data_IF_398931462291
#
_entry.id   IF_398931462291
#
_cell.length_a   1.000
_cell.length_b   1.000
_cell.length_c   1.000
_cell.angle_alpha   90.00
_cell.angle_beta   90.00
_cell.angle_gamma   90.00
#
_symmetry.space_group_name_H-M   'P 1'
#
loop_
_entity.id
_entity.type
_entity.pdbx_description
1 polymer ?
#
# COMPACT_ATOMS: atom_id res chain seq x y z
N UNK A 1 -31.19 -17.18 28.54
CA UNK A 1 -29.67 -17.47 27.98
C UNK A 1 -29.34 -15.98 27.38
N UNK A 2 -28.57 -15.53 27.77
CA UNK A 2 -27.76 -13.98 27.30
C UNK A 2 -27.94 -13.88 26.11
N UNK A 3 -28.91 -12.50 25.49
CA UNK A 3 -28.46 -12.13 23.70
C UNK A 3 -27.22 -11.73 23.44
N UNK A 4 -26.39 -12.82 22.81
CA UNK A 4 -24.82 -11.97 22.29
C UNK A 4 -24.69 -11.22 21.63
N UNK A 5 -25.78 -10.30 20.96
CA UNK A 5 -26.14 -8.98 20.59
C UNK A 5 -25.92 -8.13 21.50
N UNK A 6 -26.33 -8.33 23.12
CA UNK A 6 -26.19 -7.52 23.72
C UNK A 6 -24.45 -7.35 24.53
N UNK A 7 -24.34 -8.88 24.64
CA UNK A 7 -23.42 -8.96 25.28
C UNK A 7 -22.09 -8.37 24.53
N UNK A 8 -22.23 -8.50 23.19
CA UNK A 8 -20.65 -7.87 22.11
C UNK A 8 -21.24 -6.52 22.40
N UNK A 9 -22.25 -5.70 22.10
CA UNK A 9 -22.31 -4.38 22.62
C UNK A 9 -21.74 -3.78 24.12
N UNK A 10 -21.96 -4.56 25.01
CA UNK A 10 -21.52 -4.01 26.00
C UNK A 10 -20.03 -4.29 25.81
N UNK A 11 -19.47 -5.15 25.47
CA UNK A 11 -17.77 -5.67 25.19
C UNK A 11 -17.54 -4.34 24.36
N UNK A 12 -18.28 -4.16 23.78
CA UNK A 12 -17.59 -3.06 22.38
C UNK A 12 -17.44 -1.50 23.44
N UNK A 13 -18.65 -1.62 24.10
CA UNK A 13 -18.84 -0.28 25.34
C UNK A 13 -17.68 0.01 26.01
N UNK A 14 -16.79 -0.85 26.64
CA UNK A 14 -15.74 -0.95 27.31
C UNK A 14 -14.35 -0.52 26.60
N UNK A 15 -13.81 -0.85 25.68
CA UNK A 15 -13.35 0.11 24.13
C UNK A 15 -13.05 1.60 24.76
N UNK A 16 -11.82 1.87 25.33
CA UNK A 16 -11.52 3.13 25.49
C UNK A 16 -11.18 3.49 23.71
N UNK A 17 -11.42 4.92 23.50
CA UNK A 17 -11.23 5.59 22.30
C UNK A 17 -9.46 5.88 22.35
N UNK A 18 -9.31 5.53 20.97
CA UNK A 18 -7.53 5.29 21.03
C UNK A 18 -7.39 7.52 21.22
N UNK A 19 -5.98 7.54 22.59
CA UNK A 19 -6.19 9.08 22.65
C UNK A 19 -5.19 9.51 21.42
N UNK A 20 -6.03 10.68 20.81
CA UNK A 20 -5.46 11.28 19.68
C UNK A 20 -4.62 12.58 20.47
N UNK A 21 -3.54 12.41 19.54
CA UNK A 21 -2.73 13.66 20.09
C UNK A 21 -2.85 14.58 19.26
N UNK A 22 -3.29 15.59 19.29
CA UNK A 22 -3.63 16.75 17.87
C UNK A 22 -2.07 17.21 17.62
N UNK A 23 -2.08 17.75 16.27
CA UNK A 23 -0.97 18.11 15.81
C UNK A 23 -0.82 19.54 16.13
N UNK A 24 0.37 19.85 16.61
CA UNK A 24 0.81 21.51 16.91
C UNK A 24 1.93 22.16 16.22
N UNK A 25 1.70 21.27 14.78
CA UNK A 25 2.24 22.02 13.74
C UNK A 25 1.33 22.59 12.76
N UNK A 26 1.67 23.28 11.79
CA UNK A 26 0.51 23.72 10.96
C UNK A 26 0.15 22.93 9.79
N UNK A 27 -0.97 23.05 9.53
CA UNK A 27 -1.50 22.06 8.31
C UNK A 27 -0.51 21.97 7.25
N UNK A 28 -0.15 22.94 6.59
CA UNK A 28 1.10 23.02 5.63
C UNK A 28 2.49 22.53 5.50
N UNK A 29 2.58 22.07 7.11
CA UNK A 29 3.63 21.65 7.47
C UNK A 29 3.72 19.55 7.75
N UNK A 30 2.61 19.44 8.11
CA UNK A 30 2.58 18.51 8.02
C UNK A 30 1.35 17.40 7.03
N UNK A 31 0.20 18.31 6.46
CA UNK A 31 -0.59 17.69 5.05
C UNK A 31 0.73 17.26 3.83
N UNK A 32 0.41 15.92 3.49
CA UNK A 32 1.61 15.19 2.30
C UNK A 32 3.02 14.81 3.18
N UNK A 33 3.13 14.53 4.41
CA UNK A 33 4.34 14.86 4.90
C UNK A 33 4.73 12.89 4.58
N UNK A 34 2.99 12.03 4.94
CA UNK A 34 3.89 10.99 4.72
C UNK A 34 2.97 10.02 3.73
N UNK A 35 3.21 11.00 2.31
CA UNK A 35 2.44 10.57 1.15
C UNK A 35 3.17 11.10 0.18
N UNK A 36 4.12 9.68 -0.69
CA UNK A 36 4.79 9.15 -1.74
C UNK A 36 4.73 10.43 -2.83
N UNK A 37 4.72 11.72 -2.72
CA UNK A 37 4.85 12.62 -3.48
C UNK A 37 5.80 12.78 -4.59
N UNK A 38 5.56 14.14 -5.87
CA UNK A 38 6.84 14.08 -6.11
C UNK A 38 8.09 14.93 -5.72
N UNK A 39 7.87 15.49 -4.23
CA UNK A 39 9.35 15.94 -4.00
C UNK A 39 9.93 15.16 -3.29
N UNK A 40 8.94 13.36 -3.02
CA UNK A 40 9.95 12.73 -2.26
C UNK A 40 10.37 11.64 -3.44
N UNK A 41 9.68 11.66 -4.41
CA UNK A 41 9.96 10.99 -6.06
C UNK A 41 11.23 11.05 -6.75
N UNK A 42 11.41 12.84 -6.07
CA UNK A 42 12.59 13.85 -7.23
C UNK A 42 13.70 13.49 -5.87
N UNK A 43 13.74 13.38 -4.22
CA UNK A 43 14.45 12.91 -3.76
C UNK A 43 15.11 11.52 -3.40
N UNK A 44 14.24 10.32 -3.73
CA UNK A 44 14.34 8.89 -3.74
C UNK A 44 14.53 8.27 -5.17
N UNK A 45 14.28 9.08 -5.85
CA UNK A 45 14.31 8.46 -7.46
C UNK A 45 15.43 8.67 -8.34
N UNK A 46 16.30 7.77 -9.07
CA UNK A 46 17.48 8.54 -9.99
C UNK A 46 16.35 9.58 -11.02
N UNK A 47 17.38 10.95 -11.20
CA UNK A 47 16.69 11.63 -12.56
C UNK A 47 15.86 11.29 -13.55
N UNK A 48 16.70 9.95 -13.92
CA UNK A 48 15.90 9.51 -15.44
C UNK A 48 14.68 8.82 -14.90
N UNK A 49 14.80 8.28 -14.08
CA UNK A 49 13.70 7.48 -13.63
C UNK A 49 12.36 8.19 -13.07
N UNK A 50 12.60 9.60 -12.41
CA UNK A 50 11.69 10.58 -12.15
C UNK A 50 11.03 10.93 -13.33
N UNK A 51 12.00 11.70 -13.81
CA UNK A 51 11.33 11.78 -15.57
C UNK A 51 10.45 11.01 -16.20
N UNK A 52 10.34 9.81 -16.38
CA UNK A 52 9.46 8.96 -17.63
C UNK A 52 8.42 8.74 -15.78
N UNK A 53 8.84 8.33 -14.62
CA UNK A 53 7.28 8.79 -13.96
C UNK A 53 6.38 9.93 -13.50
N UNK A 54 7.08 11.22 -13.92
CA UNK A 54 6.09 12.61 -14.46
C UNK A 54 5.47 12.28 -15.24
N UNK A 55 6.42 11.84 -16.48
CA UNK A 55 5.84 11.87 -17.79
C UNK A 55 4.75 10.82 -18.04
N UNK A 56 4.39 9.77 -16.93
CA UNK A 56 3.45 8.87 -16.60
C UNK A 56 1.98 9.29 -16.33
N UNK A 57 2.62 10.09 -15.04
CA UNK A 57 1.65 10.48 -14.29
C UNK A 57 0.76 11.85 -14.90
N UNK A 58 1.63 12.99 -15.71
CA UNK A 58 1.07 13.62 -16.35
C UNK A 58 0.57 13.80 -17.42
N UNK A 59 1.19 12.76 -18.21
CA UNK A 59 0.67 13.00 -19.90
C UNK A 59 -0.80 11.54 -19.93
N UNK A 60 -0.30 10.49 -18.77
CA UNK A 60 -0.93 8.96 -19.18
C UNK A 60 -0.30 7.72 -19.92
N UNK A 61 0.95 8.65 -19.84
CA UNK A 61 1.89 7.37 -20.79
C UNK A 61 1.65 5.94 -19.85
N UNK A 62 2.13 5.20 -20.88
CA UNK A 62 2.19 3.35 -20.42
C UNK A 62 3.45 3.74 -19.09
N UNK A 63 3.62 2.56 -18.32
CA UNK A 63 4.40 2.67 -17.10
C UNK A 63 5.52 1.85 -17.56
N UNK A 64 6.40 1.94 -17.97
CA UNK A 64 7.53 1.77 -18.25
C UNK A 64 8.02 0.22 -17.01
N UNK A 65 7.69 -0.91 -17.15
CA UNK A 65 8.19 -1.94 -15.89
C UNK A 65 9.63 -2.03 -15.77
N UNK A 66 10.09 -1.39 -16.89
CA UNK A 66 12.29 -1.42 -16.85
C UNK A 66 12.65 -1.10 -15.30
N UNK A 67 11.48 0.76 -14.94
CA UNK A 67 11.70 0.89 -14.13
C UNK A 67 11.34 0.49 -12.63
N UNK A 68 9.98 -0.07 -12.83
CA UNK A 68 10.40 -0.69 -11.63
C UNK A 68 10.37 -0.98 -10.28
N UNK A 69 11.42 -1.40 -10.33
CA UNK A 69 12.45 -1.91 -10.01
C UNK A 69 12.66 -0.87 -9.07
N UNK A 70 13.39 0.57 -9.74
CA UNK A 70 13.83 1.69 -9.33
C UNK A 70 12.91 2.43 -8.31
N UNK A 71 11.96 2.26 -8.66
CA UNK A 71 10.75 2.92 -8.23
C UNK A 71 10.72 2.25 -6.61
N UNK A 72 10.29 0.86 -6.91
CA UNK A 72 10.11 0.28 -5.55
C UNK A 72 11.27 0.19 -4.43
N UNK A 73 12.75 0.34 -5.02
CA UNK A 73 14.00 0.65 -3.96
C UNK A 73 13.56 1.96 -3.76
N UNK A 74 12.95 3.21 -4.11
CA UNK A 74 13.03 4.74 -3.31
C UNK A 74 11.91 4.40 -3.07
N UNK A 75 10.80 3.97 -3.33
CA UNK A 75 9.70 3.93 -1.94
C UNK A 75 9.85 3.38 -0.89
N UNK A 76 10.75 2.25 -1.31
CA UNK A 76 11.19 1.13 0.53
C UNK A 76 11.76 2.06 0.65
N UNK A 77 13.35 2.88 0.47
CA UNK A 77 13.81 3.87 1.60
C UNK A 77 13.07 4.49 1.63
N UNK A 78 12.20 5.64 0.66
CA UNK A 78 11.50 6.03 1.84
C UNK A 78 10.88 5.65 2.84
N UNK A 79 10.02 4.96 2.94
CA UNK A 79 9.54 3.90 3.94
C UNK A 79 10.60 3.32 5.15
N UNK A 80 11.53 2.66 4.56
CA UNK A 80 12.54 2.48 6.05
C UNK A 80 12.99 3.90 6.91
N UNK A 81 13.22 4.74 6.07
CA UNK A 81 13.29 6.13 6.73
C UNK A 81 12.36 6.69 8.20
N UNK A 82 11.42 5.93 7.51
CA UNK A 82 10.54 6.55 8.51
C UNK A 82 9.74 4.97 9.61
N UNK A 83 10.60 4.63 9.44
CA UNK A 83 10.06 3.35 10.50
C UNK A 83 9.02 2.33 9.78
N UNK A 84 8.66 2.27 8.86
CA UNK A 84 7.72 1.24 7.64
C UNK A 84 8.53 -0.36 7.72
N UNK A 85 8.01 -1.07 8.50
CA UNK A 85 8.24 -2.79 8.30
C UNK A 85 7.82 -3.69 7.10
N UNK A 86 5.95 -3.04 6.72
CA UNK A 86 4.79 -3.79 6.27
C UNK A 86 3.88 -2.93 4.73
N UNK A 87 3.78 -3.47 4.18
CA UNK A 87 3.06 -2.60 3.08
C UNK A 87 1.90 -3.42 3.10
N UNK A 88 0.78 -2.51 2.51
CA UNK A 88 -0.48 -2.78 2.00
C UNK A 88 -1.10 -2.77 0.38
N UNK A 89 -1.43 -3.45 -0.34
CA UNK A 89 -2.03 -3.58 -1.72
C UNK A 89 -3.60 -3.59 -0.78
N UNK A 90 -3.85 -1.94 -1.68
CA UNK A 90 -5.54 -1.82 -1.43
C UNK A 90 -5.78 -2.03 -2.73
N UNK A 91 -7.11 -2.71 -2.51
CA UNK A 91 -7.84 -2.81 -4.22
C UNK A 91 -9.49 -2.99 -4.17
N UNK A 92 -10.03 -2.53 -4.77
CA UNK A 92 -11.49 -2.50 -4.63
C UNK A 92 -12.33 -3.51 -5.52
N UNK A 93 -13.03 -4.84 -5.07
CA UNK A 93 -13.45 -5.47 -6.43
C UNK A 93 -14.51 -4.54 -6.43
N UNK A 94 -15.14 -4.97 -7.87
CA UNK A 94 -16.77 -4.99 -8.52
C UNK A 94 -17.57 -4.66 -7.22
N UNK A 95 -17.43 -5.55 -6.85
CA UNK A 95 -18.38 -5.70 -5.06
C UNK A 95 -18.28 -4.55 -4.02
N UNK A 96 -19.45 -4.94 -3.45
CA UNK A 96 -19.20 -3.80 -2.23
C UNK A 96 -17.97 -4.36 -1.63
N UNK A 97 -17.13 -3.09 -1.15
CA UNK A 97 -16.10 -3.20 0.29
C UNK A 97 -14.82 -3.01 -0.05
N UNK A 98 -13.72 -3.17 0.33
CA UNK A 98 -12.01 -2.98 0.17
C UNK A 98 -11.52 -4.21 0.41
N UNK A 99 -11.17 -4.87 0.03
CA UNK A 99 -9.99 -6.01 -0.07
C UNK A 99 -8.69 -5.57 0.36
N UNK A 100 -7.73 -5.77 1.01
CA UNK A 100 -6.35 -5.73 1.42
C UNK A 100 -5.51 -6.97 1.55
N UNK A 101 -4.31 -7.18 0.95
CA UNK A 101 -3.17 -7.59 1.53
C UNK A 101 -2.03 -6.90 1.91
N UNK A 102 -1.74 -7.82 3.26
CA UNK A 102 -0.92 -6.90 3.91
C UNK A 102 0.44 -7.96 4.11
N UNK A 103 1.66 -7.13 3.52
CA UNK A 103 2.55 -8.26 3.41
C UNK A 103 4.44 -7.52 4.41
N UNK A 104 4.99 -8.42 5.16
CA UNK A 104 6.43 -7.60 5.72
C UNK A 104 7.54 -6.91 4.13
N UNK A 105 7.98 -6.26 4.23
CA UNK A 105 9.27 -6.27 3.26
C UNK A 105 10.30 -7.42 3.79
N UNK A 106 9.84 -8.05 3.03
CA UNK A 106 10.94 -9.82 3.51
C UNK A 106 10.30 -10.64 2.29
N UNK A 107 11.77 -10.58 2.00
CA UNK A 107 12.02 -12.19 1.00
C UNK A 107 13.00 -12.93 1.11
N UNK A 108 12.89 -14.38 0.41
CA UNK A 108 13.80 -15.09 0.57
C UNK A 108 15.32 -15.13 -0.52
N UNK A 109 16.28 -15.22 -0.37
CA UNK A 109 17.42 -14.29 -0.74
C UNK A 109 17.60 -15.89 -2.05
N UNK A 110 17.00 -16.74 -1.88
CA UNK A 110 17.27 -17.77 -2.81
C UNK A 110 18.33 -18.92 -2.54
N UNK A 111 18.71 -18.66 -1.10
CA UNK A 111 20.00 -19.58 -0.72
C UNK A 111 20.20 -19.92 0.94
N UNK A 112 18.25 -19.73 1.12
CA UNK A 112 18.20 -20.43 2.92
C UNK A 112 18.02 -19.38 3.53
N UNK A 113 18.13 -17.62 3.79
CA UNK A 113 18.14 -16.91 4.37
C UNK A 113 16.75 -16.20 3.52
N UNK A 114 16.89 -14.93 4.30
CA UNK A 114 15.89 -14.11 4.24
C UNK A 114 16.36 -12.31 4.28
N UNK A 115 16.46 -11.42 3.21
CA UNK A 115 16.13 -10.44 2.82
C UNK A 115 15.11 -9.18 3.21
N UNK A 116 15.56 -8.17 3.70
CA UNK A 116 14.61 -7.22 3.66
C UNK A 116 14.74 -6.16 2.23
N UNK A 117 13.68 -6.88 1.30
CA UNK A 117 13.42 -6.28 0.10
C UNK A 117 12.15 -6.11 -0.35
N UNK A 118 12.03 -4.79 -1.21
CA UNK A 118 10.83 -4.47 -1.67
C UNK A 118 10.83 -4.21 -3.48
N UNK A 119 10.43 -5.70 -4.25
CA UNK A 119 10.93 -5.15 -5.75
C UNK A 119 10.10 -4.62 -6.05
N UNK A 120 10.72 -4.45 -7.46
CA UNK A 120 9.05 -3.61 -8.67
C UNK A 120 8.28 -4.70 -9.30
N UNK A 121 8.77 -6.36 -9.02
CA UNK A 121 7.81 -7.29 -9.39
C UNK A 121 6.33 -6.78 -8.06
N UNK A 122 6.42 -7.05 -6.51
CA UNK A 122 6.20 -6.31 -5.57
C UNK A 122 5.04 -5.17 -5.79
N UNK A 123 5.21 -4.32 -6.55
CA UNK A 123 5.07 -3.11 -6.99
C UNK A 123 4.13 -2.99 -7.45
N UNK A 124 4.34 -3.72 -8.97
CA UNK A 124 3.70 -3.78 -10.07
C UNK A 124 2.46 -5.14 -9.90
N UNK A 125 2.80 -6.09 -8.98
CA UNK A 125 1.93 -7.29 -8.42
C UNK A 125 0.55 -7.16 -9.05
N UNK A 126 -0.36 -7.85 -9.79
CA UNK A 126 -1.40 -8.05 -9.75
C UNK A 126 -2.12 -9.02 -8.56
N UNK A 127 -2.93 -9.37 -8.04
CA UNK A 127 -3.52 -9.99 -7.33
C UNK A 127 -4.10 -10.89 -8.10
N UNK A 128 -3.41 -12.31 -8.45
CA UNK A 128 -3.87 -13.52 -9.22
C UNK A 128 -4.95 -14.11 -8.93
N UNK A 129 -5.45 -14.18 -7.97
CA UNK A 129 -6.69 -15.02 -7.48
C UNK A 129 -7.55 -14.29 -6.40
N UNK A 130 -8.64 -14.94 -5.72
CA UNK A 130 -9.93 -14.30 -4.95
C UNK A 130 -9.32 -14.43 -3.91
N UNK A 131 -8.07 -15.10 -3.13
CA UNK A 131 -7.81 -16.10 -1.82
C UNK A 131 -8.16 -14.81 -0.45
N UNK A 132 -8.09 -13.33 -0.71
CA UNK A 132 -7.51 -12.57 -0.06
C UNK A 132 -9.08 -11.88 -0.36
N UNK A 133 -10.39 -12.45 -0.62
CA UNK A 133 -11.43 -11.55 -0.50
C UNK A 133 -12.14 -12.81 0.63
N UNK A 134 -12.88 -11.73 1.62
CA UNK A 134 -13.59 -12.46 2.76
C UNK A 134 -14.48 -13.61 2.60
N UNK A 135 -14.73 -13.64 1.01
CA UNK A 135 -15.69 -14.61 0.17
C UNK A 135 -15.19 -16.19 0.03
N UNK A 136 -13.32 -16.11 0.04
CA UNK A 136 -12.08 -16.83 -0.10
C UNK A 136 -12.32 -17.07 -1.51
N UNK A 137 -13.04 -16.04 -2.38
CA UNK A 137 -13.16 -15.97 -3.60
C UNK A 137 -14.29 -16.53 -4.73
N UNK A 138 -14.80 -17.54 -4.19
CA UNK A 138 -15.97 -18.32 -4.89
C UNK A 138 -17.08 -17.95 -5.92
N UNK A 139 -17.38 -16.63 -5.47
CA UNK A 139 -17.96 -15.93 -6.02
C UNK A 139 -17.42 -14.37 -7.43
N UNK A 140 -16.55 -14.35 -6.77
CA UNK A 140 -15.79 -12.44 -7.06
C UNK A 140 -14.45 -13.19 -8.08
N UNK A 141 -13.85 -14.40 -8.34
CA UNK A 141 -12.76 -14.62 -8.45
C UNK A 141 -11.94 -13.98 -9.81
N UNK A 142 -13.21 -14.01 -10.81
CA UNK A 142 -12.91 -12.19 -11.53
C UNK A 142 -13.42 -11.28 -11.83
N UNK A 143 -13.50 -10.98 -10.57
CA UNK A 143 -13.50 -9.26 -9.81
C UNK A 143 -12.21 -9.27 -9.40
N UNK A 144 -11.51 -10.14 -8.71
CA UNK A 144 -10.36 -9.75 -7.78
C UNK A 144 -9.11 -9.74 -9.04
N UNK A 145 -9.37 -10.03 -9.74
CA UNK A 145 -8.01 -9.57 -10.52
C UNK A 145 -8.06 -8.47 -11.61
N UNK A 146 -6.48 -8.38 -11.51
CA UNK A 146 -5.96 -6.72 -11.98
C UNK A 146 -6.18 -5.99 -11.01
N UNK A 147 -7.07 -6.03 -9.61
CA UNK A 147 -7.04 -4.81 -8.74
C UNK A 147 -5.70 -4.59 -8.25
N UNK A 148 -4.26 -5.12 -7.91
CA UNK A 148 -3.77 -5.42 -7.22
C UNK A 148 -2.60 -4.58 -7.27
N UNK A 149 -2.46 -4.08 -8.87
CA UNK A 149 -1.68 -3.67 -9.28
C UNK A 149 -1.28 -1.63 -8.89
N UNK A 150 -0.18 -1.44 -8.91
CA UNK A 150 0.05 -0.17 -8.32
C UNK A 150 -0.24 1.12 -9.70
N UNK A 151 -0.57 1.87 -9.61
CA UNK A 151 -1.08 2.92 -10.45
C UNK A 151 0.01 3.87 -10.17
N UNK A 152 0.69 5.43 -10.70
CA UNK A 152 1.58 5.97 -10.05
C UNK A 152 0.16 7.49 -10.56
N UNK A 153 -0.81 7.10 -10.51
CA UNK A 153 -1.63 8.19 -10.14
C UNK A 153 -2.21 8.09 -8.82
N UNK A 154 -2.02 6.79 -8.28
CA UNK A 154 -2.43 6.63 -6.60
C UNK A 154 -1.67 6.85 -6.31
N UNK A 155 -1.87 7.43 -4.83
CA UNK A 155 -0.74 8.06 -3.96
C UNK A 155 -0.26 6.26 -3.16
N UNK A 156 1.09 6.39 -3.36
CA UNK A 156 1.49 5.78 -1.74
C UNK A 156 2.07 6.25 -0.89
N UNK A 157 1.22 5.97 0.54
CA UNK A 157 1.50 6.85 1.74
C UNK A 157 1.57 5.62 2.93
N UNK A 158 2.46 6.63 3.89
CA UNK A 158 2.30 5.89 5.30
C UNK A 158 1.91 6.11 5.93
N UNK A 159 1.11 4.74 7.00
CA UNK A 159 -0.33 5.12 7.94
C UNK A 159 0.33 5.20 9.25
#
# INVERSE_FOLDING_TARGET
MGNLRFEAVAEDSKKKPVEVIAPTERPSEYFGKKVFNRQKMYKYLPANVYEKLIDVIDNGAELDRSIANEVAKGMKQWADENGVTHYTHWFQPLTEGTAEKHDAFIEHDGKGGMIEEFSGKLLVQQEPDASSFPSGGIRNTFEARGYSAWDPTSPVFIM
#
